data_IF_021474520495
#
_entry.id   IF_021474520495
#
_cell.length_a   1.000
_cell.length_b   1.000
_cell.length_c   1.000
_cell.angle_alpha   90.00
_cell.angle_beta   90.00
_cell.angle_gamma   90.00
#
_symmetry.space_group_name_H-M   'P 1'
#
loop_
_entity.id
_entity.type
_entity.pdbx_description
1 polymer ?
#
# COMPACT_ATOMS: atom_id res chain seq x y z
N UNK A 1 4.66 9.60 6.66
CA UNK A 1 4.33 10.55 5.48
C UNK A 1 3.59 9.73 4.70
N UNK A 2 2.75 10.27 4.01
CA UNK A 2 1.95 9.94 2.90
C UNK A 2 2.53 10.09 1.69
N UNK A 3 1.92 9.12 0.55
CA UNK A 3 3.00 8.67 -0.88
C UNK A 3 2.76 10.01 -1.43
N UNK A 4 4.00 10.66 -1.62
CA UNK A 4 3.54 11.79 -3.03
C UNK A 4 2.88 10.97 -4.04
N UNK A 5 1.77 12.10 -4.11
CA UNK A 5 0.90 11.54 -5.03
C UNK A 5 0.84 11.48 -6.19
N UNK A 6 0.44 10.76 -7.38
CA UNK A 6 -0.02 10.95 -8.64
C UNK A 6 -0.86 11.77 -8.64
N UNK A 7 -0.78 13.49 -9.61
CA UNK A 7 -1.84 14.10 -9.78
C UNK A 7 -3.09 13.57 -10.71
N UNK A 8 -3.45 12.31 -10.86
CA UNK A 8 -3.67 12.34 -11.93
C UNK A 8 -4.33 10.59 -11.59
N UNK A 9 -5.55 9.88 -11.89
CA UNK A 9 -5.84 8.42 -12.15
C UNK A 9 -4.92 7.89 -12.87
N UNK A 10 -4.63 8.25 -13.36
CA UNK A 10 -3.37 7.29 -14.42
C UNK A 10 -2.62 6.76 -14.09
N UNK A 11 -2.72 5.22 -14.10
CA UNK A 11 -1.98 4.56 -13.45
C UNK A 11 -0.69 5.31 -13.72
N UNK A 12 0.86 5.47 -13.11
CA UNK A 12 1.71 6.12 -13.88
C UNK A 12 2.89 5.45 -14.29
N UNK A 13 2.94 4.26 -13.89
CA UNK A 13 3.73 3.08 -14.27
C UNK A 13 3.47 1.38 -13.93
N UNK A 14 4.04 0.61 -14.55
CA UNK A 14 3.38 -0.56 -14.68
C UNK A 14 3.80 -1.57 -13.31
N UNK A 15 2.60 -2.54 -13.00
CA UNK A 15 2.73 -3.16 -11.74
C UNK A 15 4.03 -4.02 -11.98
N UNK A 16 4.64 -3.63 -12.45
CA UNK A 16 5.86 -5.02 -12.23
C UNK A 16 6.86 -3.70 -11.53
N UNK A 17 7.56 -4.99 -10.80
CA UNK A 17 8.42 -4.00 -9.42
C UNK A 17 9.38 -3.14 -9.99
N UNK A 18 10.40 -3.63 -11.26
CA UNK A 18 11.63 -2.62 -11.28
C UNK A 18 10.95 -1.43 -11.74
N UNK A 19 9.86 -1.22 -12.67
CA UNK A 19 8.93 -0.02 -12.72
C UNK A 19 8.23 1.29 -11.61
N UNK A 20 7.81 0.21 -10.70
CA UNK A 20 7.29 0.14 -9.35
C UNK A 20 8.35 1.22 -9.19
N UNK A 21 9.77 0.17 -8.63
CA UNK A 21 11.07 1.22 -8.18
C UNK A 21 11.63 2.37 -8.51
N UNK A 22 11.78 2.50 -9.31
CA UNK A 22 11.46 3.72 -10.40
C UNK A 22 10.69 4.93 -10.40
N UNK A 23 9.65 4.57 -9.98
CA UNK A 23 8.67 5.67 -9.99
C UNK A 23 8.89 6.07 -8.36
N UNK A 24 9.00 5.08 -7.65
CA UNK A 24 9.76 5.55 -6.10
C UNK A 24 10.74 6.46 -6.02
N UNK A 25 11.72 6.23 -6.80
CA UNK A 25 12.93 7.10 -6.93
C UNK A 25 12.67 7.84 -7.40
N UNK A 26 11.60 8.31 -8.43
CA UNK A 26 11.44 9.48 -9.23
C UNK A 26 10.81 10.76 -8.25
N UNK A 27 9.99 10.03 -7.41
CA UNK A 27 9.55 10.77 -5.96
C UNK A 27 9.92 10.88 -5.01
N UNK A 28 11.25 10.61 -5.00
CA UNK A 28 12.33 11.16 -4.04
C UNK A 28 12.11 10.16 -2.64
N UNK A 29 11.50 8.90 -2.81
CA UNK A 29 11.00 8.03 -1.76
C UNK A 29 12.58 6.85 -1.99
N UNK A 30 12.76 6.72 -2.89
CA UNK A 30 14.20 6.13 -2.87
C UNK A 30 14.81 7.03 -3.54
N UNK A 31 16.24 6.53 -3.51
CA UNK A 31 16.84 5.81 -2.24
C UNK A 31 16.74 7.11 -1.00
N UNK A 32 16.63 6.25 -0.10
CA UNK A 32 16.22 6.93 1.43
C UNK A 32 18.10 6.97 2.13
N UNK A 33 18.00 7.97 2.75
CA UNK A 33 19.24 7.70 3.71
C UNK A 33 18.94 6.87 4.83
N UNK A 34 19.84 6.30 5.71
CA UNK A 34 19.74 5.14 6.70
C UNK A 34 18.81 5.88 7.65
N UNK A 35 18.92 7.32 8.54
CA UNK A 35 18.10 7.91 9.02
C UNK A 35 16.51 7.97 8.46
N UNK A 36 15.91 8.48 7.59
CA UNK A 36 14.52 8.84 6.65
C UNK A 36 14.05 7.18 6.36
N UNK A 37 14.89 5.97 6.76
CA UNK A 37 14.44 4.92 6.50
C UNK A 37 13.79 4.53 7.86
N UNK A 38 14.74 4.64 9.08
CA UNK A 38 14.27 3.93 9.78
C UNK A 38 13.18 4.97 10.69
N UNK A 39 12.94 6.66 10.50
CA UNK A 39 12.23 7.31 10.45
C UNK A 39 10.74 6.81 9.74
N UNK A 40 10.56 6.61 9.15
CA UNK A 40 9.45 5.88 7.99
C UNK A 40 9.17 4.29 8.56
N UNK A 41 9.67 3.46 9.14
CA UNK A 41 9.66 2.32 9.54
C UNK A 41 9.09 2.75 11.14
N UNK A 42 9.60 3.34 11.81
CA UNK A 42 9.14 4.01 12.73
C UNK A 42 7.31 4.49 12.82
N UNK A 43 7.23 5.04 12.00
CA UNK A 43 5.94 5.93 11.26
C UNK A 43 4.64 4.61 11.11
N UNK A 44 5.31 3.61 10.81
CA UNK A 44 4.49 2.19 10.60
C UNK A 44 4.91 1.31 11.80
N UNK A 45 4.41 1.98 12.89
CA UNK A 45 4.80 1.27 14.19
C UNK A 45 5.80 0.31 14.24
N UNK A 46 6.53 0.03 13.35
CA UNK A 46 8.43 -0.79 14.04
C UNK A 46 8.79 -0.17 14.94
N UNK A 47 9.21 -0.92 16.00
CA UNK A 47 10.61 -0.65 17.08
C UNK A 47 12.15 -0.86 15.70
N UNK A 48 12.62 1.03 16.21
CA UNK A 48 13.43 1.20 15.33
C UNK A 48 14.95 0.33 15.82
N UNK A 49 14.56 0.34 17.58
CA UNK A 49 15.97 -0.15 18.52
C UNK A 49 16.19 -1.62 17.82
N UNK A 50 15.28 -2.69 18.06
CA UNK A 50 15.14 -4.24 17.35
C UNK A 50 15.68 -4.39 16.42
N UNK A 51 15.27 -2.52 15.32
CA UNK A 51 15.47 -3.63 13.77
C UNK A 51 17.17 -3.11 13.44
N UNK A 52 17.94 -2.42 14.59
CA UNK A 52 19.17 -2.28 14.06
C UNK A 52 19.93 -3.49 15.14
N UNK A 53 21.09 -3.92 14.63
CA UNK A 53 22.47 -5.03 15.28
C UNK A 53 22.74 -3.96 16.18
N UNK A 54 22.77 -4.79 17.82
CA UNK A 54 23.10 -4.13 18.50
C UNK A 54 24.53 -3.69 18.89
N UNK A 55 24.67 -2.54 19.29
CA UNK A 55 25.87 -1.67 18.95
C UNK A 55 27.01 -2.73 19.61
N UNK A 56 26.98 -3.50 20.93
CA UNK A 56 27.74 -4.48 21.89
C UNK A 56 27.96 -5.55 21.37
N UNK A 57 27.31 -5.96 19.92
CA UNK A 57 27.38 -7.06 18.98
C UNK A 57 27.64 -6.64 17.58
N UNK A 58 28.26 -5.48 17.48
CA UNK A 58 28.73 -4.89 15.95
C UNK A 58 29.94 -5.01 15.45
N UNK A 59 30.71 -5.01 16.44
CA UNK A 59 32.24 -5.49 16.23
C UNK A 59 32.88 -6.74 16.14
N UNK A 60 31.93 -8.21 17.08
CA UNK A 60 31.94 -9.39 17.44
C UNK A 60 31.45 -9.88 15.92
N UNK A 61 30.68 -9.21 15.09
CA UNK A 61 29.86 -10.04 14.20
C UNK A 61 30.68 -9.76 12.08
N UNK A 62 30.42 -10.55 11.34
CA UNK A 62 30.71 -10.24 10.16
C UNK A 62 30.07 -8.86 9.74
N UNK A 63 30.93 -7.92 8.75
CA UNK A 63 30.41 -6.43 8.53
C UNK A 63 29.64 -7.07 7.41
N UNK A 64 30.20 -7.76 6.58
CA UNK A 64 28.56 -9.07 5.49
C UNK A 64 27.43 -9.08 5.98
N UNK A 65 27.05 -9.49 7.45
CA UNK A 65 26.25 -9.57 8.22
C UNK A 65 24.71 -7.93 8.66
N UNK A 66 25.93 -7.20 8.94
CA UNK A 66 25.66 -5.98 9.23
C UNK A 66 25.03 -5.40 7.91
N UNK A 67 25.55 -5.48 6.92
CA UNK A 67 24.97 -5.54 5.41
C UNK A 67 24.08 -5.67 4.83
N UNK A 68 23.59 -7.25 5.39
CA UNK A 68 22.56 -7.83 4.98
C UNK A 68 20.90 -7.70 5.91
N UNK A 69 21.37 -7.30 7.19
CA UNK A 69 20.51 -6.89 7.93
C UNK A 69 19.76 -4.87 7.46
N UNK A 70 20.60 -4.89 6.93
CA UNK A 70 20.78 -3.47 6.39
C UNK A 70 19.61 -3.65 5.27
N UNK A 71 20.10 -4.71 4.59
CA UNK A 71 19.44 -5.07 3.40
C UNK A 71 17.92 -5.43 3.87
N UNK A 72 17.67 -6.52 4.50
CA UNK A 72 16.08 -6.57 4.97
C UNK A 72 15.36 -5.58 5.55
N UNK A 73 16.31 -4.32 5.77
CA UNK A 73 15.19 -3.31 7.03
C UNK A 73 15.25 -2.63 5.69
N UNK A 74 15.88 -2.63 4.68
CA UNK A 74 15.46 -1.79 3.59
C UNK A 74 14.20 -2.35 2.72
N UNK A 75 14.20 -3.60 2.50
CA UNK A 75 13.08 -4.53 1.89
C UNK A 75 11.84 -4.38 2.37
N UNK A 76 11.94 -4.14 3.95
CA UNK A 76 10.36 -4.15 4.49
C UNK A 76 9.85 -2.66 4.41
N UNK A 77 10.82 -2.19 4.91
CA UNK A 77 10.45 -0.10 3.92
C UNK A 77 10.05 -0.08 2.49
N UNK A 78 10.65 -0.98 1.59
CA UNK A 78 10.11 -0.65 0.15
C UNK A 78 8.54 -1.53 -0.05
N UNK A 79 8.24 -2.71 0.92
CA UNK A 79 6.91 -3.70 1.07
C UNK A 79 6.15 -2.46 1.77
N UNK A 80 6.65 -1.83 2.88
CA UNK A 80 5.13 -0.65 3.24
C UNK A 80 5.34 -0.02 2.60
N UNK A 81 5.46 0.49 1.90
CA UNK A 81 5.61 2.21 0.76
C UNK A 81 4.71 1.64 -0.53
N UNK A 82 4.78 0.25 -1.26
CA UNK A 82 4.30 -0.32 -1.43
C UNK A 82 2.45 -0.43 -1.23
N UNK A 83 2.32 -1.19 0.08
CA UNK A 83 1.01 -1.31 0.98
C UNK A 83 0.57 -0.09 1.30
N UNK A 84 1.34 1.07 0.97
CA UNK A 84 0.29 2.09 1.18
C UNK A 84 -0.15 2.68 -0.26
N UNK A 85 0.86 2.92 -1.10
CA UNK A 85 0.04 2.83 -2.16
C UNK A 85 -0.77 2.17 -2.82
N UNK A 86 -1.02 0.69 -2.49
CA UNK A 86 -2.42 -0.34 -2.60
C UNK A 86 -3.27 0.50 -1.77
N UNK A 87 -3.16 0.83 -0.86
CA UNK A 87 -4.52 1.12 0.05
C UNK A 87 -5.09 2.62 -0.41
N UNK A 88 -4.31 3.29 -0.99
CA UNK A 88 -4.24 4.63 -1.42
C UNK A 88 -5.17 4.55 -2.76
N UNK A 89 -4.58 3.24 -3.68
CA UNK A 89 -5.40 3.19 -4.96
C UNK A 89 -6.72 2.05 -4.87
N UNK A 90 -7.03 1.67 -3.26
CA UNK A 90 -7.90 0.58 -3.25
C UNK A 90 -9.08 1.83 -3.20
N UNK A 91 -8.80 2.85 -1.95
CA UNK A 91 -9.66 3.75 -1.95
C UNK A 91 -10.11 4.39 -3.29
N UNK A 92 -9.27 4.79 -4.12
CA UNK A 92 -9.36 5.82 -5.21
C UNK A 92 -10.07 4.41 -6.38
N UNK A 93 -10.91 2.98 -6.00
CA UNK A 93 -11.04 2.23 -6.87
C UNK A 93 -12.28 2.93 -7.78
N UNK A 94 -13.08 3.42 -7.24
CA UNK A 94 -14.51 4.19 -7.71
C UNK A 94 -14.17 5.08 -8.89
N UNK A 95 -13.38 5.90 -8.68
CA UNK A 95 -12.56 7.03 -9.78
C UNK A 95 -12.27 6.23 -11.12
N UNK A 96 -11.80 4.97 -11.16
CA UNK A 96 -11.33 4.13 -12.27
C UNK A 96 -12.68 3.33 -12.70
N UNK A 97 -13.89 3.74 -12.50
CA UNK A 97 -14.98 3.21 -12.89
C UNK A 97 -15.21 4.33 -14.23
N UNK A 98 -14.64 5.33 -14.46
CA UNK A 98 -14.90 6.30 -15.72
C UNK A 98 -13.19 6.78 -16.25
N UNK A 99 -13.05 6.46 -17.70
CA UNK A 99 -11.49 6.58 -18.32
C UNK A 99 -11.67 8.13 -18.29
N UNK A 100 -10.52 8.25 -17.86
CA UNK A 100 -9.79 9.44 -17.57
C UNK A 100 -9.54 10.66 -18.81
N UNK A 101 -10.02 9.94 -19.86
CA UNK A 101 -10.21 10.97 -21.11
C UNK A 101 -11.50 11.17 -21.40
N UNK A 102 -12.33 10.66 -20.72
CA UNK A 102 -13.82 11.23 -21.03
C UNK A 102 -14.17 12.57 -20.28
N UNK A 103 -14.90 13.22 -21.09
CA UNK A 103 -15.22 14.22 -20.91
C UNK A 103 -15.99 15.13 -19.59
N UNK A 104 -16.58 13.88 -18.88
CA UNK A 104 -17.32 13.90 -17.54
C UNK A 104 -16.57 13.15 -16.66
N UNK A 105 -15.35 13.39 -16.83
CA UNK A 105 -14.17 12.59 -15.33
C UNK A 105 -14.03 13.12 -14.64
N UNK A 106 -13.63 14.44 -14.82
CA UNK A 106 -13.96 15.44 -13.45
C UNK A 106 -15.01 15.77 -12.61
N UNK A 107 -16.21 15.46 -13.36
CA UNK A 107 -17.38 15.50 -12.22
C UNK A 107 -17.61 13.80 -12.15
N UNK A 108 -17.45 13.13 -13.01
CA UNK A 108 -17.20 11.53 -11.91
C UNK A 108 -16.53 11.42 -10.45
N UNK A 109 -14.98 11.70 -10.89
CA UNK A 109 -13.94 12.32 -9.54
C UNK A 109 -15.08 12.66 -8.57
N UNK A 110 -15.65 13.91 -8.82
CA UNK A 110 -15.78 14.86 -7.67
C UNK A 110 -17.69 14.70 -7.15
N UNK A 111 -18.02 13.54 -8.19
CA UNK A 111 -19.45 12.89 -7.64
C UNK A 111 -18.82 11.56 -6.63
N UNK A 112 -18.12 10.89 -7.04
CA UNK A 112 -17.57 10.01 -5.75
C UNK A 112 -17.11 10.56 -4.78
N UNK A 113 -16.19 11.47 -4.62
CA UNK A 113 -15.50 11.82 -3.30
C UNK A 113 -16.71 12.39 -2.87
N UNK A 114 -17.91 13.40 -2.90
CA UNK A 114 -18.98 13.81 -2.37
C UNK A 114 -19.54 12.48 -1.98
N UNK A 115 -19.77 11.37 -2.96
CA UNK A 115 -20.78 10.23 -2.19
C UNK A 115 -19.82 9.58 -0.91
N UNK A 116 -18.59 9.60 -1.22
CA UNK A 116 -17.92 8.74 -0.43
C UNK A 116 -17.82 10.15 1.34
N UNK A 117 -17.52 11.26 1.25
CA UNK A 117 -17.66 11.87 1.87
C UNK A 117 -16.16 12.45 2.49
N UNK A 118 -15.07 12.01 1.34
CA UNK A 118 -14.07 12.44 1.27
C UNK A 118 -13.19 13.22 0.50
N UNK A 119 -12.37 14.02 0.44
CA UNK A 119 -11.97 14.49 0.38
C UNK A 119 -10.45 14.61 -1.05
N UNK A 120 -9.61 15.37 -1.69
CA UNK A 120 -8.84 15.12 -2.59
C UNK A 120 -7.89 13.48 -2.60
N UNK A 121 -7.83 13.78 -1.15
CA UNK A 121 -6.84 13.09 -0.75
C UNK A 121 -7.24 11.72 -0.66
N UNK A 122 -8.09 11.23 -0.60
CA UNK A 122 -9.30 10.06 -0.16
C UNK A 122 -8.99 9.60 1.20
N UNK A 123 -9.66 11.18 2.18
CA UNK A 123 -9.44 10.89 3.40
C UNK A 123 -11.03 11.54 4.19
N UNK A 124 -11.67 10.73 4.98
CA UNK A 124 -12.82 11.06 5.24
C UNK A 124 -13.28 12.63 5.81
N UNK A 125 -13.77 13.44 5.16
CA UNK A 125 -13.65 14.86 5.85
C UNK A 125 -14.37 14.84 7.11
N UNK A 126 -15.77 13.96 7.39
CA UNK A 126 -16.27 13.50 8.25
C UNK A 126 -16.04 12.40 8.86
N UNK A 127 -15.99 12.19 10.35
CA UNK A 127 -15.68 10.53 11.02
C UNK A 127 -16.71 9.80 10.69
N UNK A 128 -17.90 9.75 10.02
CA UNK A 128 -19.03 8.83 9.67
C UNK A 128 -20.37 10.00 8.84
N UNK A 129 -21.20 9.65 8.05
CA UNK A 129 -22.63 10.53 8.05
C UNK A 129 -23.27 9.93 8.96
N UNK A 130 -24.13 10.90 8.87
CA UNK A 130 -25.13 10.36 10.61
C UNK A 130 -26.14 10.13 9.02
N UNK A 131 -27.26 9.34 9.90
CA UNK A 131 -28.53 8.97 9.45
C UNK A 131 -29.32 10.11 9.07
N UNK A 132 -29.16 11.17 9.69
CA UNK A 132 -29.80 12.68 10.00
C UNK A 132 -29.27 13.70 8.65
N UNK A 133 -27.90 13.59 7.98
CA UNK A 133 -27.63 13.90 7.03
C UNK A 133 -28.19 14.45 5.82
N UNK A 134 -28.56 15.40 5.26
CA UNK A 134 -29.76 15.42 4.37
C UNK A 134 -29.30 14.34 2.71
N UNK A 135 -29.86 13.91 1.77
CA UNK A 135 -29.96 13.43 0.99
C UNK A 135 -29.26 14.65 -0.24
N UNK A 136 -28.48 14.31 -0.47
CA UNK A 136 -27.39 14.66 -1.93
C UNK A 136 -28.62 14.70 -3.17
N UNK A 137 -28.37 16.23 -3.55
CA UNK A 137 -29.52 16.55 -4.67
C UNK A 137 -29.32 15.70 -5.86
N UNK A 138 -29.94 14.82 -7.06
CA UNK A 138 -29.52 14.31 -7.66
C UNK A 138 -28.68 14.69 -9.11
N UNK A 139 -29.14 16.17 -9.07
CA UNK A 139 -28.45 16.94 -10.25
C UNK A 139 -26.66 17.50 -9.79
N UNK A 140 -26.19 17.02 -8.94
CA UNK A 140 -25.12 17.55 -8.60
C UNK A 140 -24.12 15.86 -8.76
N UNK A 141 -24.79 14.49 -8.83
CA UNK A 141 -24.41 13.93 -9.70
C UNK A 141 -24.11 13.61 -11.05
N UNK A 142 -22.47 12.86 -11.18
CA UNK A 142 -22.43 12.46 -12.70
C UNK A 142 -21.61 11.09 -12.52
N UNK A 143 -22.03 10.07 -12.82
CA UNK A 143 -21.16 8.98 -12.78
C UNK A 143 -21.63 8.28 -13.97
N UNK A 144 -20.49 7.24 -14.30
CA UNK A 144 -20.20 6.53 -15.71
C UNK A 144 -19.50 5.55 -15.24
N UNK A 145 -20.04 4.02 -15.66
CA UNK A 145 -19.17 3.04 -16.21
C UNK A 145 -18.80 2.60 -16.72
N UNK A 146 -17.53 1.85 -16.86
CA UNK A 146 -16.62 1.42 -17.97
C UNK A 146 -16.23 0.24 -17.54
N UNK A 147 -16.43 -0.79 -17.99
CA UNK A 147 -15.43 -2.08 -17.76
C UNK A 147 -13.98 -2.39 -18.13
N UNK A 148 -14.07 -1.40 -18.97
CA UNK A 148 -12.99 -2.21 -19.82
C UNK A 148 -11.40 -0.86 -19.22
N UNK A 149 -11.68 -0.03 -18.85
CA UNK A 149 -11.14 0.84 -17.79
C UNK A 149 -10.57 0.58 -16.27
N UNK A 150 -11.93 0.11 -15.64
CA UNK A 150 -12.04 -0.91 -14.43
C UNK A 150 -11.35 -2.03 -14.66
N UNK A 151 -11.10 -2.57 -15.56
CA UNK A 151 -10.07 -3.96 -16.29
C UNK A 151 -8.85 -3.71 -16.07
N UNK A 152 -8.40 -2.55 -16.31
CA UNK A 152 -7.12 -2.66 -16.16
C UNK A 152 -6.66 -1.58 -15.19
N UNK A 153 -7.42 -1.20 -13.99
CA UNK A 153 -7.29 -0.86 -13.08
C UNK A 153 -7.08 -1.67 -12.04
N UNK A 154 -8.07 -2.86 -11.96
CA UNK A 154 -7.90 -4.36 -11.67
C UNK A 154 -6.77 -5.08 -11.42
N UNK A 155 -6.40 -4.85 -12.90
CA UNK A 155 -5.01 -5.74 -13.05
C UNK A 155 -3.44 -5.35 -12.26
N UNK A 156 -3.71 -4.33 -12.75
CA UNK A 156 -2.59 -3.50 -12.03
C UNK A 156 -2.45 -3.08 -10.44
N UNK A 157 -3.65 -3.11 -10.07
CA UNK A 157 -3.75 -3.03 -8.45
C UNK A 157 -3.68 -4.37 -7.57
N UNK A 158 -4.00 -5.62 -8.45
CA UNK A 158 -4.36 -7.03 -8.13
C UNK A 158 -2.62 -7.32 -8.24
N UNK A 159 -2.07 -6.85 -9.43
CA UNK A 159 -0.49 -7.56 -9.70
C UNK A 159 0.46 -6.59 -8.21
N UNK A 160 0.31 -5.61 -8.05
CA UNK A 160 0.74 -5.14 -7.17
C UNK A 160 0.49 -5.32 -5.83
N UNK A 161 -0.62 -5.61 -5.74
CA UNK A 161 -1.19 -6.26 -3.99
C UNK A 161 -0.22 -8.08 -4.20
N UNK A 162 -0.32 -8.55 -5.23
CA UNK A 162 0.54 -9.59 -5.51
C UNK A 162 1.58 -9.74 -5.01
N UNK A 163 2.03 -8.87 -5.61
CA UNK A 163 3.70 -8.60 -5.74
C UNK A 163 4.51 -8.25 -4.30
N UNK A 164 3.37 -6.92 -3.36
CA UNK A 164 3.77 -7.21 -1.95
C UNK A 164 3.57 -8.57 -1.41
N UNK A 165 2.67 -8.84 -1.24
CA UNK A 165 2.24 -10.20 -0.35
C UNK A 165 2.78 -11.50 -0.56
N UNK A 166 2.77 -11.78 -1.90
CA UNK A 166 3.17 -13.07 -2.05
C UNK A 166 4.49 -13.36 -3.65
N UNK A 167 4.39 -12.42 -3.87
CA UNK A 167 6.02 -12.15 -5.16
C UNK A 167 7.00 -11.46 -5.56
N UNK A 168 7.54 -10.86 -5.68
CA UNK A 168 8.80 -9.84 -6.04
C UNK A 168 9.20 -9.83 -4.56
N UNK A 169 8.83 -8.35 -4.11
CA UNK A 169 8.71 -7.83 -2.92
C UNK A 169 9.10 -8.99 -1.41
N UNK A 170 8.49 -9.36 -1.42
CA UNK A 170 8.29 -11.01 -0.61
C UNK A 170 9.52 -11.88 -0.68
N UNK A 171 9.84 -12.52 -2.17
CA UNK A 171 11.17 -13.46 -2.16
C UNK A 171 12.33 -12.53 -2.24
N UNK A 172 12.34 -11.17 -2.41
CA UNK A 172 13.52 -10.83 -2.18
C UNK A 172 13.64 -10.39 -0.70
N UNK A 173 12.84 -9.99 0.36
CA UNK A 173 13.26 -10.58 1.40
C UNK A 173 13.71 -11.49 2.34
N UNK A 174 13.32 -12.80 1.77
CA UNK A 174 13.03 -14.12 1.98
C UNK A 174 14.71 -14.47 1.38
N UNK A 175 15.35 -13.97 -0.10
CA UNK A 175 16.50 -14.03 0.01
C UNK A 175 17.81 -13.78 0.83
N UNK A 176 17.34 -12.54 1.44
CA UNK A 176 18.08 -11.65 2.52
C UNK A 176 17.96 -12.54 3.53
N UNK A 177 16.96 -13.10 4.25
CA UNK A 177 17.30 -14.30 5.51
C UNK A 177 17.98 -15.49 5.07
N UNK A 178 18.03 -15.98 4.01
CA UNK A 178 18.89 -17.05 3.34
C UNK A 178 20.31 -16.79 3.46
N UNK A 179 21.04 -15.26 3.28
CA UNK A 179 22.38 -14.91 3.12
C UNK A 179 22.26 -15.02 4.61
N UNK A 180 21.91 -13.90 5.44
CA UNK A 180 22.13 -13.79 6.58
C UNK A 180 22.59 -15.16 7.14
N UNK A 181 21.65 -16.38 6.92
CA UNK A 181 21.89 -17.83 7.79
C UNK A 181 22.97 -18.38 6.93
N UNK A 182 23.74 -17.87 5.68
CA UNK A 182 24.75 -19.09 5.13
C UNK A 182 26.18 -17.62 5.50
N UNK A 183 25.93 -16.88 5.99
CA UNK A 183 27.03 -15.80 6.52
C UNK A 183 27.32 -16.51 7.67
N UNK A 184 26.49 -16.69 8.62
CA UNK A 184 27.07 -17.09 9.98
C UNK A 184 27.62 -18.91 10.16
N UNK A 185 26.86 -19.49 8.82
CA UNK A 185 27.10 -20.95 8.78
C UNK A 185 29.05 -20.61 8.30
N UNK A 186 28.96 -19.97 7.13
CA UNK A 186 30.50 -20.08 6.63
C UNK A 186 31.40 -19.16 8.36
N UNK A 187 30.88 -18.18 9.06
CA UNK A 187 31.98 -17.96 9.91
C UNK A 187 31.53 -17.90 10.97
N UNK A 188 31.24 -18.81 11.84
CA UNK A 188 30.79 -19.26 13.15
C UNK A 188 31.30 -18.53 14.07
N UNK A 189 29.83 -17.57 14.69
CA UNK A 189 30.60 -16.86 16.31
C UNK A 189 31.01 -17.66 17.62
N UNK A 190 31.93 -16.97 18.20
CA UNK A 190 31.54 -17.51 19.64
C UNK A 190 30.23 -17.55 20.42
N UNK A 191 30.66 -18.82 21.47
CA UNK A 191 29.20 -19.27 21.83
C UNK A 191 28.32 -17.94 22.23
N UNK A 192 29.11 -17.31 23.44
CA UNK A 192 28.75 -16.34 23.78
C UNK A 192 28.25 -15.17 23.21
N UNK A 193 28.82 -15.23 22.23
CA UNK A 193 28.25 -13.90 20.51
C UNK A 193 27.10 -14.66 20.18
N UNK A 194 27.06 -15.68 19.40
CA UNK A 194 26.23 -16.49 18.81
C UNK A 194 24.70 -16.13 19.23
N UNK A 195 24.67 -16.81 21.00
CA UNK A 195 23.38 -16.77 22.13
C UNK A 195 22.84 -15.03 22.18
N UNK A 196 23.55 -14.04 22.12
CA UNK A 196 23.37 -13.02 21.91
C UNK A 196 23.00 -12.41 21.01
N UNK A 197 23.39 -12.64 19.77
CA UNK A 197 23.17 -12.43 18.14
C UNK A 197 21.43 -13.04 17.97
N UNK A 198 21.57 -14.68 18.21
CA UNK A 198 20.24 -15.05 18.14
C UNK A 198 19.28 -14.56 19.17
N UNK A 199 19.22 -14.19 20.27
CA UNK A 199 18.12 -13.98 21.12
C UNK A 199 17.92 -12.44 20.73
N UNK A 200 18.60 -11.70 20.17
CA UNK A 200 17.94 -10.59 19.17
C UNK A 200 17.60 -10.48 18.41
N UNK A 201 18.06 -11.96 17.34
CA UNK A 201 17.59 -11.65 16.18
C UNK A 201 15.48 -12.72 15.97
N UNK A 202 16.18 -13.63 17.05
CA UNK A 202 14.76 -14.23 17.24
C UNK A 202 13.50 -13.59 17.67
N UNK A 203 14.02 -12.65 18.68
CA UNK A 203 13.08 -12.43 19.55
C UNK A 203 12.73 -10.78 19.71
N UNK A 204 13.68 -10.13 18.85
CA UNK A 204 13.43 -9.09 18.66
C UNK A 204 13.19 -8.48 17.31
N UNK A 205 14.36 -8.79 16.21
CA UNK A 205 14.36 -8.43 15.07
C UNK A 205 13.39 -9.02 14.20
N UNK A 206 12.85 -9.97 14.09
CA UNK A 206 12.30 -11.01 13.29
C UNK A 206 11.10 -10.81 14.02
N UNK A 207 10.55 -10.58 15.49
CA UNK A 207 9.30 -10.03 15.92
C UNK A 207 8.82 -8.79 15.23
N UNK A 208 9.74 -7.68 14.91
CA UNK A 208 9.28 -6.72 14.40
C UNK A 208 9.32 -7.08 12.71
N UNK A 209 9.94 -7.69 12.05
CA UNK A 209 9.80 -7.95 10.77
C UNK A 209 8.35 -9.00 10.20
N UNK A 210 8.12 -9.54 11.37
CA UNK A 210 6.60 -10.05 11.31
C UNK A 210 5.54 -9.26 11.23
N UNK A 211 5.63 -8.15 11.97
CA UNK A 211 4.94 -6.96 11.97
C UNK A 211 4.03 -6.34 10.43
N UNK A 212 5.67 -6.28 9.86
CA UNK A 212 4.98 -5.77 8.15
C UNK A 212 4.54 -6.86 7.85
N UNK A 213 5.01 -8.11 7.32
CA UNK A 213 4.76 -9.31 6.90
C UNK A 213 2.83 -9.60 7.34
N UNK A 214 3.07 -9.65 8.51
CA UNK A 214 1.65 -9.78 8.79
C UNK A 214 0.50 -8.45 8.30
N UNK A 215 0.79 -7.21 8.23
CA UNK A 215 -0.33 -6.22 7.50
C UNK A 215 0.26 -6.21 5.74
N UNK A 216 1.42 -7.06 5.19
CA UNK A 216 1.24 -7.11 3.44
C UNK A 216 -0.06 -8.27 3.57
N UNK A 217 -0.65 -8.84 4.50
CA UNK A 217 -1.22 -10.01 4.10
C UNK A 217 -2.89 -9.48 4.50
N UNK A 218 -2.93 -7.94 4.73
CA UNK A 218 -4.13 -7.26 5.06
C UNK A 218 -4.54 -6.46 3.94
N UNK A 219 -3.53 -6.05 3.17
CA UNK A 219 -3.80 -5.83 1.94
C UNK A 219 -4.48 -5.56 0.98
N UNK A 220 -5.79 -5.41 1.14
CA UNK A 220 -7.03 -5.59 0.20
C UNK A 220 -7.17 -5.58 -1.00
N UNK A 221 -7.27 -6.66 -1.75
CA UNK A 221 -7.32 -6.71 -3.07
C UNK A 221 -8.48 -5.89 -3.77
N UNK A 222 -8.81 -5.33 -5.05
CA UNK A 222 -9.46 -4.70 -5.30
C UNK A 222 -11.08 -5.57 -6.16
N UNK A 223 -11.96 -5.02 -5.38
CA UNK A 223 -12.95 -6.19 -5.67
C UNK A 223 -13.32 -6.04 -7.91
N UNK A 224 -14.19 -6.98 -7.95
CA UNK A 224 -14.18 -7.11 -9.20
C UNK A 224 -15.17 -6.11 -9.64
N UNK A 225 -15.19 -5.99 -11.01
CA UNK A 225 -16.35 -4.60 -11.31
C UNK A 225 -17.75 -5.21 -11.50
N UNK A 226 -18.45 -5.47 -11.55
CA UNK A 226 -19.80 -5.79 -10.62
C UNK A 226 -20.09 -5.67 -9.23
N UNK A 227 -18.70 -6.20 -7.97
CA UNK A 227 -18.65 -6.21 -7.10
C UNK A 227 -18.49 -4.13 -6.60
N UNK A 228 -17.69 -3.65 -7.18
CA UNK A 228 -16.81 -2.37 -7.79
C UNK A 228 -18.23 -1.38 -7.20
N UNK A 229 -19.06 -1.96 -8.92
CA UNK A 229 -20.31 -1.33 -8.99
C UNK A 229 -21.24 -1.22 -8.11
N UNK A 230 -21.70 -2.31 -7.68
CA UNK A 230 -23.05 -2.69 -6.53
C UNK A 230 -22.54 -2.01 -5.43
N UNK A 231 -21.13 -2.05 -4.77
CA UNK A 231 -20.98 -1.08 -3.70
C UNK A 231 -21.33 -0.14 -4.14
N UNK A 232 -20.69 0.93 -5.12
CA UNK A 232 -21.10 2.34 -5.47
C UNK A 232 -22.30 2.53 -5.34
N UNK A 233 -23.31 1.53 -5.84
CA UNK A 233 -24.85 1.48 -6.15
C UNK A 233 -25.45 1.78 -5.02
N UNK A 234 -24.94 0.64 -3.70
CA UNK A 234 -25.25 1.03 -2.47
C UNK A 234 -25.23 2.21 -1.88
N UNK A 235 -24.18 2.78 -1.89
CA UNK A 235 -23.31 4.30 -1.24
C UNK A 235 -24.83 5.27 -2.02
N UNK A 236 -25.29 4.76 -3.37
CA UNK A 236 -26.17 5.83 -3.89
C UNK A 236 -27.76 5.87 -3.63
N UNK A 237 -28.40 4.26 -3.33
CA UNK A 237 -29.15 4.35 -2.66
C UNK A 237 -29.38 5.12 -1.72
N UNK A 238 -28.06 4.93 -0.36
CA UNK A 238 -28.40 5.44 0.73
C UNK A 238 -28.33 7.13 0.76
N UNK A 239 -27.53 7.69 0.13
CA UNK A 239 -26.95 9.25 0.12
C UNK A 239 -27.73 10.09 -0.89
N UNK A 240 -28.63 9.75 -2.04
CA UNK A 240 -28.98 10.67 -3.00
C UNK A 240 -30.30 10.64 -3.25
N UNK A 241 -31.28 11.72 -3.56
CA UNK A 241 -32.50 12.06 -3.53
C UNK A 241 -32.67 11.14 -4.45
N UNK A 242 -34.17 10.21 -5.00
CA UNK A 242 -34.42 9.13 -5.30
C UNK A 242 -33.49 7.97 -5.85
N UNK A 243 -32.56 8.02 -5.01
CA UNK A 243 -31.07 7.20 -5.08
C UNK A 243 -31.37 5.50 -5.81
N UNK A 244 -32.68 5.02 -5.42
CA UNK A 244 -33.60 3.75 -6.32
C UNK A 244 -33.07 3.93 -8.01
N UNK A 245 -33.91 5.50 -8.62
CA UNK A 245 -33.93 5.39 -10.11
C UNK A 245 -32.05 6.09 -10.70
N UNK A 246 -31.18 6.38 -9.46
CA UNK A 246 -30.07 6.63 -10.21
C UNK A 246 -29.34 5.42 -9.97
N UNK A 247 -29.56 4.98 -9.18
CA UNK A 247 -28.99 3.61 -9.14
C UNK A 247 -29.16 2.86 -10.13
N UNK A 248 -30.77 2.44 -10.64
CA UNK A 248 -30.43 1.82 -12.29
C UNK A 248 -30.10 2.62 -13.26
N UNK A 249 -29.89 3.49 -13.06
CA UNK A 249 -28.99 4.68 -14.08
C UNK A 249 -27.93 4.47 -14.09
N UNK A 250 -27.44 3.94 -13.01
CA UNK A 250 -25.81 4.02 -12.84
C UNK A 250 -25.48 2.35 -13.29
N UNK A 251 -26.09 1.75 -12.96
CA UNK A 251 -26.04 0.24 -13.47
C UNK A 251 -25.98 0.18 -14.89
N UNK A 252 -26.79 0.99 -15.62
CA UNK A 252 -26.74 0.47 -17.33
C UNK A 252 -26.07 1.63 -17.62
N UNK A 253 -25.21 2.86 -17.39
CA UNK A 253 -24.83 3.59 -17.84
C UNK A 253 -23.23 3.02 -18.85
#
# INVERSE_FOLDING_TARGET
>A
MLPPQPEHTNIPFSAEPDTFDQHLIQLGVLPVSPHRLMDALAQDGLNIKSLSVPSHLSESIPQEYIYVVSKLRFEAYRAIWIMRYCDFWYRKRFEFLCPAQANIYIQHKRSVQLLLGWDDFNTPIRASPSPADPKLPQDLIFLRTDRCTYATYFQFHHTTVWNTRLGVYYARYYRYLVVAKHILERDPLPSGVSEKLDTWWQGEFLAEMKKWLDASQKVLFAPSYDAAVNELATVITGKIEDGIQMEQTFKHA
#
